data_IF_413442956216
#
_entry.id   IF_413442956216
#
_cell.length_a   1.000
_cell.length_b   1.000
_cell.length_c   1.000
_cell.angle_alpha   90.00
_cell.angle_beta   90.00
_cell.angle_gamma   90.00
#
_symmetry.space_group_name_H-M   'P 1'
#
loop_
_entity.id
_entity.type
_entity.pdbx_description
1 polymer ?
#
# COMPACT_ATOMS: atom_id res chain seq x y z
N UNK A 1 -13.77 19.60 2.51
CA UNK A 1 -12.80 18.49 2.23
C UNK A 1 -12.49 18.40 0.99
N UNK A 2 -11.85 18.58 0.46
CA UNK A 2 -11.88 18.43 -0.93
C UNK A 2 -11.52 16.55 -1.44
N UNK A 3 -11.95 16.33 -2.55
CA UNK A 3 -11.69 15.10 -3.06
C UNK A 3 -10.40 14.74 -2.80
N UNK A 4 -9.13 15.47 -3.00
CA UNK A 4 -7.85 15.39 -3.07
C UNK A 4 -7.29 15.13 -1.38
N UNK A 5 -8.04 16.18 -0.81
CA UNK A 5 -7.70 15.52 0.47
C UNK A 5 -7.77 14.01 1.23
N UNK A 6 -9.81 13.85 0.73
CA UNK A 6 -9.91 12.76 1.03
C UNK A 6 -9.13 10.93 0.48
N UNK A 7 -8.81 11.83 -0.68
CA UNK A 7 -7.87 10.90 -1.61
C UNK A 7 -6.61 10.27 -0.61
N UNK A 8 -6.05 11.11 -0.10
CA UNK A 8 -4.74 11.10 0.41
C UNK A 8 -5.01 10.90 2.27
N UNK A 9 -5.99 11.21 2.75
CA UNK A 9 -6.37 10.74 3.98
C UNK A 9 -6.72 8.94 3.98
N UNK A 10 -7.33 8.58 2.72
CA UNK A 10 -7.71 7.12 2.71
C UNK A 10 -6.52 6.03 2.85
N UNK A 11 -5.34 6.73 1.71
CA UNK A 11 -4.36 6.12 1.30
C UNK A 11 -3.48 6.16 3.14
N UNK A 12 -2.75 7.32 3.52
CA UNK A 12 -2.43 7.35 4.85
C UNK A 12 -3.47 6.22 5.92
N UNK A 13 -4.54 6.66 6.41
CA UNK A 13 -5.21 5.25 6.88
C UNK A 13 -4.90 3.64 6.42
N UNK A 14 -4.81 3.47 5.27
CA UNK A 14 -4.23 2.53 4.32
C UNK A 14 -3.11 2.20 5.15
N UNK A 15 -2.07 2.66 4.96
CA UNK A 15 -0.74 2.96 4.87
C UNK A 15 -0.47 2.48 6.63
N UNK A 16 -1.19 3.00 7.40
CA UNK A 16 -1.25 2.55 8.89
C UNK A 16 -1.84 1.29 9.08
N UNK A 17 -2.38 0.73 8.54
CA UNK A 17 -2.77 -0.54 8.40
C UNK A 17 -1.50 -1.74 8.02
N UNK A 18 -1.25 -1.23 6.64
CA UNK A 18 -0.26 -2.20 6.34
C UNK A 18 1.27 -2.20 6.91
N UNK A 19 1.20 -1.01 7.92
CA UNK A 19 2.86 -0.61 8.72
C UNK A 19 2.69 -2.21 9.17
N UNK A 20 1.21 -1.93 10.27
CA UNK A 20 1.23 -2.79 11.52
C UNK A 20 1.26 -4.92 10.49
N UNK A 21 0.53 -4.70 9.32
CA UNK A 21 0.31 -6.11 8.79
C UNK A 21 1.62 -6.38 8.31
N UNK A 22 2.58 -5.69 7.76
CA UNK A 22 4.06 -5.71 7.33
C UNK A 22 4.90 -6.20 8.61
N UNK A 23 4.63 -5.36 10.26
CA UNK A 23 4.98 -5.63 11.01
C UNK A 23 4.93 -7.00 11.93
N UNK A 24 3.40 -7.43 11.22
CA UNK A 24 3.29 -8.95 11.67
C UNK A 24 3.77 -10.07 11.02
N UNK A 25 3.97 -9.76 9.62
CA UNK A 25 4.14 -10.66 9.12
C UNK A 25 5.85 -10.87 8.86
N UNK A 26 6.71 -9.84 9.68
CA UNK A 26 7.66 -10.17 9.99
C UNK A 26 8.37 -10.39 11.14
N UNK A 27 7.01 -10.27 11.87
CA UNK A 27 7.34 -11.29 13.28
C UNK A 27 7.01 -13.58 13.20
N UNK A 28 6.22 -13.16 12.04
CA UNK A 28 5.89 -14.36 11.95
C UNK A 28 6.99 -15.32 11.34
N UNK A 29 7.45 -14.31 10.63
CA UNK A 29 8.74 -14.60 9.48
C UNK A 29 10.16 -15.19 10.46
N UNK A 30 10.33 -14.37 11.47
CA UNK A 30 11.27 -14.93 12.44
C UNK A 30 11.34 -16.11 13.21
N UNK A 31 9.76 -16.74 13.53
CA UNK A 31 9.05 -18.10 13.88
C UNK A 31 9.16 -18.59 12.75
N UNK A 32 8.97 -18.65 12.00
CA UNK A 32 8.62 -19.41 10.93
C UNK A 32 10.63 -20.23 10.42
N UNK A 33 10.04 -21.55 9.91
CA UNK A 33 10.76 -22.89 9.51
C UNK A 33 11.35 -22.01 8.53
N UNK A 34 12.96 -22.78 8.07
CA UNK A 34 13.87 -22.34 7.30
C UNK A 34 12.86 -21.71 5.42
N UNK A 35 12.20 -23.05 5.18
CA UNK A 35 11.90 -23.71 4.16
C UNK A 35 10.35 -21.90 4.04
N UNK A 36 9.86 -21.78 5.13
CA UNK A 36 8.46 -21.06 5.01
C UNK A 36 9.12 -19.38 5.14
N UNK A 37 10.05 -19.61 5.82
CA UNK A 37 10.78 -17.83 5.80
C UNK A 37 11.23 -17.59 4.24
N UNK A 38 11.80 -18.07 2.82
CA UNK A 38 11.52 -17.84 1.77
C UNK A 38 10.10 -17.29 1.33
N UNK A 39 9.24 -17.60 1.91
CA UNK A 39 7.70 -17.22 1.46
C UNK A 39 7.22 -16.27 1.57
N UNK A 40 7.84 -15.87 2.95
CA UNK A 40 7.38 -14.82 3.89
C UNK A 40 8.20 -13.49 3.23
N UNK A 41 9.36 -13.71 2.74
CA UNK A 41 10.33 -12.97 2.49
C UNK A 41 9.62 -12.15 1.23
N UNK A 42 9.44 -12.97 0.38
CA UNK A 42 8.97 -12.86 -0.96
C UNK A 42 7.71 -11.89 -1.15
N UNK A 43 6.63 -12.52 0.02
CA UNK A 43 5.46 -11.39 -0.08
C UNK A 43 5.40 -10.42 0.97
N UNK A 44 6.90 -10.57 1.79
CA UNK A 44 7.13 -9.06 2.66
C UNK A 44 7.76 -7.87 1.77
N UNK A 45 8.17 -8.45 1.12
CA UNK A 45 8.96 -7.78 -0.16
C UNK A 45 7.59 -7.34 -1.29
N UNK A 46 7.17 -8.08 -1.61
CA UNK A 46 5.55 -7.31 -2.53
C UNK A 46 5.07 -6.45 -1.93
N UNK A 47 4.88 -6.31 -0.18
CA UNK A 47 3.76 -5.65 0.54
C UNK A 47 4.47 -4.10 0.82
N UNK A 48 6.07 -4.30 0.88
CA UNK A 48 7.02 -3.38 1.06
C UNK A 48 6.62 -2.32 -0.34
N UNK A 49 7.05 -3.13 -1.58
CA UNK A 49 6.44 -2.21 -2.48
C UNK A 49 5.42 -1.66 -3.08
N UNK A 50 4.51 -2.23 -2.74
CA UNK A 50 2.95 -1.80 -2.42
C UNK A 50 2.67 -0.70 -2.02
N UNK A 51 3.65 -0.67 -0.60
CA UNK A 51 3.60 0.15 0.61
C UNK A 51 4.03 1.75 -0.15
N UNK A 52 5.34 1.44 -0.51
CA UNK A 52 6.55 2.45 -1.11
C UNK A 52 5.54 2.74 -2.43
N UNK A 53 4.72 2.73 -3.34
CA UNK A 53 3.70 2.92 -4.02
C UNK A 53 2.77 3.89 -3.88
N UNK A 54 2.34 3.29 -2.92
CA UNK A 54 1.10 4.61 -2.21
C UNK A 54 1.82 5.64 -1.23
N UNK A 55 2.90 5.56 -1.33
CA UNK A 55 3.45 6.74 -0.29
C UNK A 55 4.32 7.91 -1.64
N UNK A 56 4.22 7.07 -2.68
CA UNK A 56 4.28 7.94 -3.56
C UNK A 56 3.41 8.41 -4.89
N UNK A 57 2.20 7.78 -4.59
CA UNK A 57 0.71 8.27 -4.69
C UNK A 57 0.63 9.54 -4.24
N UNK A 58 0.79 9.57 -2.28
CA UNK A 58 0.18 10.32 -1.74
C UNK A 58 1.33 12.03 -2.04
N UNK A 59 2.45 11.26 -2.73
CA UNK A 59 3.58 12.52 -2.70
C UNK A 59 3.04 13.20 -4.14
N UNK A 60 2.31 12.66 -4.83
CA UNK A 60 1.97 13.01 -6.07
C UNK A 60 0.92 14.08 -6.31
N UNK A 61 0.06 13.24 -5.07
CA UNK A 61 -1.17 14.25 -5.03
C UNK A 61 -1.31 15.36 -4.33
N UNK A 62 -0.39 15.02 -2.94
CA UNK A 62 0.21 16.72 -2.48
C UNK A 62 0.54 17.62 -3.69
N UNK A 63 1.38 17.48 -4.70
CA UNK A 63 1.60 18.58 -5.29
C UNK A 63 0.51 18.87 -6.45
N UNK A 64 -0.74 18.34 -6.97
CA UNK A 64 -1.54 18.50 -7.69
C UNK A 64 -2.50 20.05 -7.35
N UNK A 65 -2.68 20.79 -8.07
CA UNK A 65 -3.41 21.94 -7.83
C UNK A 65 -4.97 21.58 -7.43
N UNK A 66 -5.96 22.06 -7.17
CA UNK A 66 -7.70 21.61 -7.16
C UNK A 66 -7.86 21.00 -8.78
N UNK A 67 -7.60 21.82 -9.86
CA UNK A 67 -8.09 21.75 -11.22
C UNK A 67 -7.21 21.03 -11.86
N UNK A 68 -5.98 20.60 -11.78
CA UNK A 68 -4.78 19.45 -12.22
C UNK A 68 -5.80 18.14 -11.26
N UNK A 69 -5.47 18.07 -10.27
CA UNK A 69 -6.58 17.05 -9.54
C UNK A 69 -7.83 16.55 -10.21
N UNK A 70 -8.80 17.43 -10.64
CA UNK A 70 -9.93 16.97 -11.27
C UNK A 70 -9.65 16.11 -12.51
N UNK A 71 -8.50 16.88 -13.23
CA UNK A 71 -8.18 15.87 -14.78
C UNK A 71 -7.64 14.77 -14.13
N UNK A 72 -6.81 14.72 -13.24
CA UNK A 72 -6.19 12.88 -13.25
C UNK A 72 -6.84 12.35 -11.93
N UNK A 73 -7.75 12.87 -11.36
CA UNK A 73 -8.52 11.80 -10.02
C UNK A 73 -9.01 10.31 -10.71
N UNK A 74 -9.24 10.15 -11.72
CA UNK A 74 -9.74 8.64 -11.99
C UNK A 74 -8.51 7.66 -12.20
N UNK A 75 -7.34 8.40 -12.61
CA UNK A 75 -6.26 7.86 -12.44
C UNK A 75 -5.56 7.61 -11.67
N UNK A 76 -5.87 8.15 -10.46
CA UNK A 76 -5.26 8.48 -9.19
C UNK A 76 -5.86 7.09 -8.55
N UNK A 77 -8.01 7.34 -8.51
CA UNK A 77 -8.40 6.22 -8.00
C UNK A 77 -7.82 5.02 -8.26
N UNK A 78 -7.91 4.90 -9.76
CA UNK A 78 -7.87 3.37 -10.29
C UNK A 78 -6.06 2.94 -9.60
N UNK A 79 -5.26 3.88 -9.68
CA UNK A 79 -3.84 3.35 -9.19
C UNK A 79 -3.72 2.71 -7.50
N UNK A 80 -4.58 3.69 -6.80
CA UNK A 80 -4.96 3.41 -5.31
C UNK A 80 -5.50 2.17 -5.78
N UNK A 81 -6.48 1.40 -6.06
CA UNK A 81 -7.22 0.30 -6.08
C UNK A 81 -5.99 -0.92 -5.86
N UNK A 82 -5.41 -1.02 -7.30
CA UNK A 82 -4.17 -1.37 -8.00
C UNK A 82 -3.12 -2.10 -6.77
N UNK A 83 -2.85 -0.93 -6.03
CA UNK A 83 -2.12 -0.52 -5.41
C UNK A 83 -2.60 -1.93 -4.06
N UNK A 84 -4.11 -1.42 -3.84
CA UNK A 84 -4.65 -1.71 -2.43
C UNK A 84 -4.99 -3.36 -2.78
N UNK A 85 -5.18 -3.75 -3.76
CA UNK A 85 -5.10 -5.16 -4.78
C UNK A 85 -4.11 -5.91 -4.47
N UNK A 86 -3.10 -5.28 -4.81
CA UNK A 86 -1.99 -6.00 -5.15
C UNK A 86 -1.47 -5.96 -3.28
N UNK A 87 -1.22 -5.52 -2.62
CA UNK A 87 -1.21 -5.89 -1.18
C UNK A 87 -1.84 -6.83 -0.71
N UNK A 88 -3.14 -6.71 -0.69
CA UNK A 88 -4.17 -7.90 -0.32
C UNK A 88 -3.79 -8.75 -0.89
N UNK A 89 -3.37 -8.91 -1.92
CA UNK A 89 -3.20 -10.14 -2.70
C UNK A 89 -1.55 -11.45 -1.83
N UNK A 90 -0.76 -10.71 -2.04
CA UNK A 90 0.87 -10.92 -0.83
C UNK A 90 0.24 -10.87 0.48
N UNK A 91 -0.42 -10.47 1.02
CA UNK A 91 -0.96 -11.22 2.41
C UNK A 91 -1.81 -11.80 2.31
N UNK A 92 -2.85 -12.19 1.65
CA UNK A 92 -3.52 -13.46 0.97
C UNK A 92 -2.70 -14.67 1.27
N UNK A 93 -1.64 -15.04 0.38
CA UNK A 93 -1.04 -15.68 0.51
C UNK A 93 0.33 -16.27 1.69
N UNK A 94 -0.11 -15.15 2.88
CA UNK A 94 0.82 -15.79 3.85
C UNK A 94 -0.27 -16.56 4.65
N UNK A 95 -1.53 -16.66 4.88
CA UNK A 95 -2.30 -17.24 5.45
C UNK A 95 -2.80 -18.48 4.79
#
# INVERSE_FOLDING_TARGET
MTSRDQYIETLKSKLDQWNAQISKAEAEMKAATHDARARYAEQISQMKMQRANAEAKIQEAMRKSADDWEKVRKEFEGAGRDIADGFTRAWSRLS
#
